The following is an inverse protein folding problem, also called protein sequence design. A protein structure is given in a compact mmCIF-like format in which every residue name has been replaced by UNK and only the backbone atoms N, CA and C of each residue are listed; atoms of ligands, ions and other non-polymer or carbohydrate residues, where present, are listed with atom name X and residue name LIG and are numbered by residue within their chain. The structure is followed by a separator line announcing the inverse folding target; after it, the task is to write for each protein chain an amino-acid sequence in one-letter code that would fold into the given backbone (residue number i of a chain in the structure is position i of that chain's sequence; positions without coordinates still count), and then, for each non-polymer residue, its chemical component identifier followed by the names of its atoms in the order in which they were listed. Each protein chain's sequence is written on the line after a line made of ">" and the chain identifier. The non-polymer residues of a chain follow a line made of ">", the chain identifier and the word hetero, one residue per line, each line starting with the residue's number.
data_IF_081338777645
#
_entry.id   IF_081338777645
#
_cell.length_a   1.000
_cell.length_b   1.000
_cell.length_c   1.000
_cell.angle_alpha   90.00
_cell.angle_beta   90.00
_cell.angle_gamma   90.00
#
_symmetry.space_group_name_H-M   'P 1'
#
loop_
_entity.id
_entity.type
_entity.pdbx_description
1 polymer ?
#
# COMPACT_ATOMS: atom_id res chain seq x y z
N UNK A 1 -21.97 21.74 -6.26
CA UNK A 1 -20.66 21.47 -5.14
C UNK A 1 -19.87 20.71 -6.29
N UNK A 2 -19.02 21.24 -6.74
CA UNK A 2 -18.34 20.95 -8.24
C UNK A 2 -16.78 19.83 -7.10
N UNK A 3 -16.84 18.56 -7.72
CA UNK A 3 -16.26 17.44 -7.93
C UNK A 3 -15.00 17.60 -8.30
N UNK A 4 -14.07 18.43 -8.41
CA UNK A 4 -12.96 18.31 -8.84
C UNK A 4 -12.43 17.69 -7.81
N UNK A 5 -12.71 16.41 -8.28
CA UNK A 5 -11.21 15.31 -7.71
C UNK A 5 -9.96 15.87 -7.98
N UNK A 6 -9.23 16.52 -6.95
CA UNK A 6 -7.68 16.64 -7.39
C UNK A 6 -7.07 15.65 -7.80
N UNK A 7 -6.45 16.25 -9.24
CA UNK A 7 -5.62 15.13 -9.98
C UNK A 7 -4.29 14.54 -9.27
N UNK A 8 -3.75 14.78 -8.04
CA UNK A 8 -3.31 14.12 -7.22
C UNK A 8 -4.17 12.84 -6.32
N UNK A 9 -5.38 13.28 -6.52
CA UNK A 9 -6.42 11.87 -5.33
C UNK A 9 -6.40 10.79 -6.36
N UNK A 10 -5.92 11.24 -8.17
CA UNK A 10 -6.45 10.13 -9.34
C UNK A 10 -5.37 9.39 -9.17
N UNK A 11 -4.04 10.55 -9.46
CA UNK A 11 -2.53 9.92 -9.59
C UNK A 11 -2.35 8.67 -8.01
N UNK A 12 -2.64 9.07 -6.76
CA UNK A 12 -2.11 8.01 -5.66
C UNK A 12 -3.04 6.93 -5.93
N UNK A 13 -4.40 6.68 -6.48
CA UNK A 13 -5.34 5.65 -6.53
C UNK A 13 -4.52 4.91 -7.66
N UNK A 14 -3.90 5.27 -9.00
CA UNK A 14 -3.65 4.09 -9.88
C UNK A 14 -2.71 4.24 -9.52
N UNK A 15 -1.70 4.42 -8.36
CA UNK A 15 -0.37 4.08 -7.67
C UNK A 15 -0.83 3.60 -7.43
N UNK A 16 -1.98 2.93 -6.54
CA UNK A 16 -2.19 1.98 -5.40
C UNK A 16 -2.46 0.70 -6.40
N UNK A 17 -3.24 0.94 -7.21
CA UNK A 17 -3.52 -0.05 -8.35
C UNK A 17 -2.53 -1.12 -8.72
N UNK A 18 -1.41 0.04 -9.09
CA UNK A 18 -0.32 -0.68 -9.64
C UNK A 18 0.28 -1.70 -8.56
N UNK A 19 0.64 -1.05 -7.62
CA UNK A 19 1.22 -2.06 -6.00
C UNK A 19 0.14 -2.83 -5.75
N UNK A 20 -1.05 -3.27 -6.26
CA UNK A 20 -1.57 -4.45 -5.89
C UNK A 20 -1.49 -5.47 -6.94
N UNK A 21 -1.57 -4.84 -8.04
CA UNK A 21 -1.27 -5.88 -9.19
C UNK A 21 0.59 -6.16 -9.61
N UNK A 22 1.07 -5.49 -9.31
CA UNK A 22 2.15 -5.77 -9.23
C UNK A 22 2.55 -6.69 -7.56
N UNK A 23 2.14 -6.43 -6.70
CA UNK A 23 2.35 -7.67 -5.54
C UNK A 23 1.75 -8.92 -6.02
N UNK A 24 0.35 -8.87 -6.42
CA UNK A 24 0.00 -10.40 -7.00
C UNK A 24 0.82 -11.06 -7.87
N UNK A 25 1.46 -9.92 -8.87
CA UNK A 25 1.50 -10.88 -9.66
C UNK A 25 3.20 -11.28 -9.42
N UNK A 26 3.76 -10.63 -8.35
CA UNK A 26 5.14 -11.18 -8.00
C UNK A 26 4.88 -12.53 -7.07
N UNK A 27 3.81 -12.19 -6.74
CA UNK A 27 3.73 -13.34 -5.08
C UNK A 27 2.99 -14.90 -6.16
N UNK A 28 2.58 -14.81 -6.89
CA UNK A 28 2.28 -15.87 -8.06
C UNK A 28 3.19 -16.52 -8.85
N UNK A 29 4.23 -15.77 -9.50
CA UNK A 29 5.55 -15.93 -10.06
C UNK A 29 6.52 -16.37 -9.32
N UNK A 30 6.76 -15.98 -8.38
CA UNK A 30 7.52 -16.43 -7.27
C UNK A 30 8.19 -17.41 -7.05
N UNK A 31 7.01 -18.41 -7.08
CA UNK A 31 7.71 -19.78 -6.50
C UNK A 31 8.11 -20.97 -8.14
N UNK A 32 7.82 -20.46 -9.01
CA UNK A 32 7.59 -20.53 -10.34
C UNK A 32 9.17 -20.48 -11.01
N UNK A 33 9.91 -20.98 -11.10
CA UNK A 33 12.04 -20.54 -11.54
C UNK A 33 11.53 -20.29 -13.23
N UNK A 34 11.09 -20.81 -14.13
CA UNK A 34 10.31 -20.36 -15.42
C UNK A 34 9.77 -18.72 -15.46
N UNK A 35 9.21 -18.43 -14.22
CA UNK A 35 9.04 -17.27 -14.54
C UNK A 35 9.66 -16.04 -13.43
N UNK A 36 11.14 -16.72 -13.26
CA UNK A 36 11.66 -15.84 -12.05
C UNK A 36 12.02 -14.55 -12.50
N UNK A 37 12.32 -14.13 -13.91
CA UNK A 37 12.02 -12.97 -14.72
C UNK A 37 11.10 -11.81 -14.72
N UNK A 38 9.49 -13.08 -14.59
CA UNK A 38 8.57 -12.19 -14.46
C UNK A 38 8.36 -11.77 -12.94
N UNK A 39 8.34 -12.63 -12.29
CA UNK A 39 8.74 -12.32 -10.31
C UNK A 39 9.76 -11.03 -10.21
N UNK A 40 10.62 -10.97 -11.03
CA UNK A 40 11.79 -9.84 -10.66
C UNK A 40 10.83 -8.70 -11.31
N UNK A 41 10.38 -8.40 -12.63
CA UNK A 41 9.93 -7.19 -13.14
C UNK A 41 8.73 -6.88 -12.16
N UNK A 42 7.70 -7.46 -11.73
CA UNK A 42 6.62 -7.43 -10.58
C UNK A 42 7.07 -6.72 -9.71
N UNK A 43 8.34 -7.59 -9.19
CA UNK A 43 9.36 -6.15 -7.64
C UNK A 43 9.77 -5.24 -8.19
N UNK A 44 10.51 -4.74 -9.26
CA UNK A 44 10.81 -3.74 -9.28
C UNK A 44 9.62 -2.67 -9.67
N UNK A 45 8.73 -3.15 -10.40
CA UNK A 45 7.53 -2.31 -10.46
C UNK A 45 6.47 -1.94 -9.35
N UNK A 46 7.02 -2.42 -8.33
CA UNK A 46 6.38 -2.60 -7.21
C UNK A 46 7.00 -1.39 -6.14
N UNK A 47 8.41 -1.77 -6.62
CA UNK A 47 9.34 -0.64 -5.86
C UNK A 47 9.05 0.72 -6.71
N UNK A 48 9.12 0.93 -7.72
CA UNK A 48 8.81 1.94 -8.96
C UNK A 48 7.80 2.43 -8.33
N UNK A 49 6.43 1.73 -7.95
CA UNK A 49 5.00 2.24 -7.75
C UNK A 49 5.42 3.27 -6.37
N UNK A 50 5.91 3.04 -5.27
CA UNK A 50 6.15 2.71 -3.87
C UNK A 50 7.19 3.95 -3.81
N UNK A 51 8.28 4.29 -4.53
CA UNK A 51 9.14 5.33 -4.87
C UNK A 51 8.22 6.54 -5.35
N UNK A 52 7.82 6.32 -6.32
CA UNK A 52 6.73 7.51 -7.07
C UNK A 52 5.39 7.98 -5.79
N UNK A 53 4.83 7.19 -5.42
CA UNK A 53 3.89 7.48 -4.39
C UNK A 53 4.74 8.25 -3.08
N UNK A 54 5.48 7.87 -2.82
CA UNK A 54 6.51 8.56 -1.45
C UNK A 54 6.92 10.03 -2.19
N UNK A 55 7.76 10.17 -3.37
CA UNK A 55 7.93 11.19 -4.11
C UNK A 55 6.49 12.32 -4.67
N UNK A 56 5.39 11.43 -4.82
CA UNK A 56 3.79 12.53 -4.97
C UNK A 56 3.52 12.86 -3.59
N UNK A 57 3.74 12.21 -2.77
CA UNK A 57 2.96 12.55 -1.03
C UNK A 57 3.85 13.35 -0.90
N UNK A 58 5.23 13.80 -1.16
CA UNK A 58 6.19 14.87 -0.61
C UNK A 58 5.98 15.94 -1.56
N UNK A 59 6.10 15.80 -2.78
CA UNK A 59 5.74 17.12 -4.13
C UNK A 59 4.31 17.33 -3.54
N UNK A 60 3.13 16.66 -3.13
CA UNK A 60 1.88 17.55 -2.64
C UNK A 60 1.65 18.35 -1.64
N UNK A 61 2.55 19.11 -1.12
CA UNK A 61 2.19 20.00 -0.58
C UNK A 61 0.79 20.79 -0.60
N UNK A 62 -0.67 20.06 -0.42
CA UNK A 62 -1.65 20.80 0.24
C UNK A 62 -1.98 22.19 -0.72
N UNK A 63 -3.22 21.61 -1.64
CA UNK A 63 -4.30 21.85 -2.50
C UNK A 63 -5.68 21.90 -1.18
N UNK A 64 -5.42 22.16 -0.36
CA UNK A 64 -6.41 22.25 1.05
C UNK A 64 -6.26 23.27 1.86
N UNK A 65 -6.65 24.26 2.30
CA UNK A 65 -6.53 24.55 3.80
C UNK A 65 -7.39 24.36 4.42
N UNK A 66 -7.67 23.00 4.80
CA UNK A 66 -8.84 22.39 5.57
C UNK A 66 -8.42 21.06 5.38
N UNK A 67 -7.58 20.01 5.63
CA UNK A 67 -6.98 18.73 5.37
C UNK A 67 -6.28 18.86 6.60
N UNK A 68 -6.48 18.25 7.80
CA UNK A 68 -5.33 18.04 8.88
C UNK A 68 -4.57 16.96 8.65
N UNK A 69 -3.76 17.04 7.49
CA UNK A 69 -2.94 16.24 7.53
C UNK A 69 -1.35 17.06 7.18
N UNK A 70 -0.90 17.11 8.44
CA UNK A 70 0.47 17.53 8.50
C UNK A 70 1.12 16.65 9.57
N UNK A 71 2.47 16.13 9.35
CA UNK A 71 3.38 15.31 10.27
C UNK A 71 3.67 15.68 11.57
N UNK A 72 3.48 17.60 11.69
CA UNK A 72 3.94 17.98 12.94
C UNK A 72 2.52 18.36 13.75
N UNK A 73 1.50 17.97 13.41
CA UNK A 73 0.30 17.82 13.90
C UNK A 73 -0.05 16.91 14.34
N UNK A 74 0.42 15.71 13.88
CA UNK A 74 0.00 14.00 13.98
C UNK A 74 0.91 13.71 15.59
N UNK A 75 2.11 13.97 15.38
CA UNK A 75 2.98 13.70 16.97
C UNK A 75 2.47 14.58 17.64
N UNK A 76 1.98 15.55 17.80
CA UNK A 76 1.36 16.38 18.97
C UNK A 76 -0.42 15.82 18.88
N UNK A 77 -0.82 15.59 18.10
CA UNK A 77 -2.12 14.70 18.76
C UNK A 77 -2.35 13.63 18.90
N UNK A 78 -1.13 12.89 18.60
CA UNK A 78 -0.97 11.86 18.76
C UNK A 78 -0.32 11.69 20.28
N UNK A 79 0.78 12.54 20.83
CA UNK A 79 1.05 12.86 22.11
C UNK A 79 0.81 12.89 22.81
N UNK A 80 -0.49 14.02 22.42
CA UNK A 80 -1.83 14.48 23.39
C UNK A 80 -2.88 13.37 23.67
N UNK A 81 -3.33 12.67 22.58
CA UNK A 81 -4.16 11.73 22.67
C UNK A 81 -3.99 10.39 23.82
N UNK A 82 -2.28 10.23 23.81
CA UNK A 82 -1.82 9.42 25.06
C UNK A 82 -1.60 10.05 26.11
N UNK A 83 -1.56 11.24 25.90
CA UNK A 83 -1.04 11.70 27.32
C UNK A 83 -2.91 12.09 28.24
N UNK A 84 -3.54 12.17 27.24
CA UNK A 84 -5.40 12.16 27.88
C UNK A 84 -5.79 10.89 28.13
N UNK A 85 -5.16 10.07 26.93
CA UNK A 85 -5.50 8.69 27.22
C UNK A 85 -4.66 7.41 28.81
N UNK A 86 -3.90 8.54 29.01
CA UNK A 86 -2.77 8.22 29.96
C UNK A 86 -3.41 8.95 31.85
N UNK A 87 -4.21 9.85 31.33
CA UNK A 87 -4.92 10.84 32.26
C UNK A 87 -5.84 10.34 32.58
N UNK A 88 -6.77 9.79 32.15
CA UNK A 88 -8.12 9.21 32.39
C UNK A 88 -7.87 7.61 32.46
N UNK A 89 -7.33 7.48 33.93
CA UNK A 89 -7.46 6.11 34.70
C UNK A 89 -8.31 6.63 34.88
N UNK A 90 -10.02 5.45 34.19
CA UNK A 90 -11.45 5.29 34.51
C UNK A 90 -11.53 4.02 33.47
N UNK A 91 -11.38 2.77 34.01
CA UNK A 91 -11.63 1.47 33.59
C UNK A 91 -12.53 1.52 31.95
N UNK A 92 -11.16 0.89 31.75
CA UNK A 92 -11.12 1.01 29.81
C UNK A 92 -12.01 -0.08 29.81
N UNK A 93 -13.19 -0.27 29.48
CA UNK A 93 -13.79 -1.31 29.15
C UNK A 93 -13.30 -1.62 27.90
N UNK A 94 -12.36 -2.84 28.04
CA UNK A 94 -11.37 -2.90 26.70
C UNK A 94 -12.30 -3.47 25.45
N UNK A 95 -13.52 -4.18 25.67
CA UNK A 95 -14.80 -4.60 24.89
C UNK A 95 -15.50 -3.49 24.54
N UNK A 96 -15.04 -2.05 24.68
CA UNK A 96 -16.12 -0.66 24.25
C UNK A 96 -16.08 -0.53 22.53
N UNK A 97 -16.87 -0.80 22.19
CA UNK A 97 -17.37 -0.57 20.85
C UNK A 97 -16.31 0.51 19.84
N UNK A 98 -16.59 1.76 20.78
CA UNK A 98 -15.58 2.54 20.49
C UNK A 98 -13.61 2.51 20.30
N UNK A 99 -13.40 1.81 21.38
CA UNK A 99 -12.22 1.57 21.77
C UNK A 99 -11.65 0.40 21.04
N UNK A 100 -12.35 -0.46 20.47
CA UNK A 100 -12.10 -1.65 19.45
C UNK A 100 -11.67 -0.74 18.29
N UNK A 101 -12.49 0.34 17.52
CA UNK A 101 -12.88 1.16 16.45
C UNK A 101 -11.34 1.70 16.80
N UNK A 102 -10.95 2.62 17.69
CA UNK A 102 -9.34 3.22 17.73
C UNK A 102 -8.93 2.14 17.43
N UNK A 103 -8.47 0.98 18.05
CA UNK A 103 -7.30 -0.08 17.83
C UNK A 103 -7.34 -0.51 16.51
N UNK A 104 -8.36 -0.89 15.81
CA UNK A 104 -8.78 -1.61 14.28
C UNK A 104 -8.37 0.10 13.30
N UNK A 105 -8.65 1.51 13.59
CA UNK A 105 -7.81 2.38 13.14
C UNK A 105 -6.21 2.72 12.59
N UNK A 106 -5.85 2.31 14.37
CA UNK A 106 -4.32 2.29 14.65
C UNK A 106 -3.81 1.19 13.85
N UNK A 107 -3.99 0.00 13.99
CA UNK A 107 -3.43 -1.06 13.16
C UNK A 107 -3.85 -0.90 11.92
N UNK A 108 -4.76 -0.61 11.19
CA UNK A 108 -4.69 -0.27 9.62
C UNK A 108 -4.16 0.95 9.68
N UNK A 109 -3.61 2.16 10.10
CA UNK A 109 -2.46 2.69 9.84
C UNK A 109 -1.06 2.62 10.01
N UNK A 110 -1.09 1.71 10.91
CA UNK A 110 0.70 1.08 11.58
C UNK A 110 0.98 -0.07 10.25
N UNK A 111 0.17 -1.17 10.01
CA UNK A 111 -0.09 -1.29 8.32
C UNK A 111 0.42 -1.12 7.11
N UNK A 112 -0.16 -0.24 6.81
CA UNK A 112 0.34 1.07 5.68
C UNK A 112 1.70 1.47 5.63
N UNK A 113 2.15 2.09 6.98
CA UNK A 113 3.47 2.42 7.59
C UNK A 113 4.56 0.93 6.98
N UNK A 114 3.97 0.22 7.76
CA UNK A 114 5.19 -1.09 7.88
C UNK A 114 5.43 -1.68 6.39
N UNK A 115 4.06 -1.82 5.60
CA UNK A 115 3.95 -1.96 4.52
C UNK A 115 5.14 -1.41 3.26
N UNK A 116 4.82 0.31 3.27
CA UNK A 116 6.19 0.79 2.74
C UNK A 116 7.37 0.80 3.42
N UNK A 117 8.10 0.51 4.47
CA UNK A 117 9.09 0.50 5.12
C UNK A 117 9.56 -1.39 4.20
N UNK A 118 8.80 -2.01 4.54
CA UNK A 118 9.28 -3.63 4.24
C UNK A 118 9.31 -3.60 2.42
N UNK A 119 8.59 -2.81 1.85
CA UNK A 119 8.83 -3.01 -0.04
C UNK A 119 10.13 -2.52 -0.43
N UNK A 120 11.21 -1.47 0.22
CA UNK A 120 12.36 -1.09 -0.34
C UNK A 120 13.45 -2.64 -0.04
N UNK A 121 12.91 -3.03 1.42
CA UNK A 121 13.89 -4.29 1.98
C UNK A 121 13.59 -5.48 1.12
N UNK A 122 12.61 -5.96 0.44
CA UNK A 122 12.06 -6.97 0.02
C UNK A 122 12.64 -7.05 -0.89
N UNK A 123 13.03 -6.17 -2.05
CA UNK A 123 13.19 -5.60 -3.49
C UNK A 123 14.56 -5.48 -3.21
N UNK A 124 15.49 -4.91 -2.65
CA UNK A 124 16.63 -5.31 -1.97
C UNK A 124 17.27 -6.05 -2.01
N UNK A 125 16.46 -7.58 -1.45
CA UNK A 125 16.95 -8.61 -1.01
C UNK A 125 17.15 -9.54 -2.14
N UNK A 126 15.96 -9.04 -2.64
CA UNK A 126 16.22 -10.14 -4.17
C UNK A 126 17.05 -9.36 -5.16
N UNK A 127 17.07 -8.34 -5.28
CA UNK A 127 18.43 -8.09 -5.91
C UNK A 127 19.32 -8.43 -5.78
N UNK A 128 19.42 -8.28 -4.37
CA UNK A 128 21.19 -9.09 -4.40
C UNK A 128 21.20 -10.51 -3.80
N UNK A 129 20.26 -10.96 -3.48
CA UNK A 129 20.11 -12.56 -4.11
C UNK A 129 20.63 -12.79 -5.53
N UNK A 130 20.72 -12.46 -6.23
CA UNK A 130 20.69 -12.06 -7.94
C UNK A 130 22.23 -11.47 -8.26
N UNK A 131 22.32 -10.29 -7.58
CA UNK A 131 23.98 -9.94 -7.76
C UNK A 131 25.09 -10.00 -6.68
N UNK A 132 24.67 -10.94 -5.95
CA UNK A 132 25.60 -10.76 -4.71
C UNK A 132 25.49 -12.19 -4.47
N UNK A 133 24.66 -13.20 -3.52
CA UNK A 133 24.86 -14.17 -3.26
C UNK A 133 23.32 -14.71 -3.15
N UNK A 134 23.16 -15.81 -2.89
CA UNK A 134 22.57 -16.89 -3.24
C UNK A 134 21.63 -16.87 -1.40
N UNK A 135 22.94 -16.60 -0.94
CA UNK A 135 22.50 -17.10 0.68
C UNK A 135 21.48 -15.79 1.27
N UNK A 136 21.59 -15.47 0.09
CA UNK A 136 20.05 -13.62 1.00
C UNK A 136 18.62 -14.33 0.32
N UNK A 137 18.76 -15.07 -0.13
CA UNK A 137 16.99 -15.96 -0.72
C UNK A 137 16.60 -16.33 0.09
N UNK A 138 16.86 -16.70 1.25
CA UNK A 138 16.53 -16.97 2.74
C UNK A 138 15.91 -15.84 3.71
N UNK A 139 16.71 -14.69 3.58
CA UNK A 139 16.50 -13.74 3.92
C UNK A 139 15.31 -12.57 3.11
N UNK A 140 15.45 -13.04 1.45
CA UNK A 140 14.58 -12.44 0.37
C UNK A 140 13.28 -13.19 1.24
N UNK A 141 13.16 -14.87 1.27
CA UNK A 141 11.82 -14.96 1.53
C UNK A 141 11.38 -14.95 3.00
N UNK A 142 12.05 -14.98 4.00
CA UNK A 142 11.57 -14.45 5.03
C UNK A 142 10.64 -13.19 5.19
N UNK A 143 11.60 -11.78 4.45
CA UNK A 143 10.47 -10.96 4.21
C UNK A 143 9.66 -11.04 3.51
N UNK A 144 9.12 -11.62 2.81
CA UNK A 144 8.63 -11.95 1.42
C UNK A 144 6.90 -12.41 1.98
N UNK A 145 7.38 -13.03 3.07
CA UNK A 145 6.63 -14.24 3.48
C UNK A 145 5.84 -12.60 5.42
N UNK A 146 6.71 -12.33 5.77
CA UNK A 146 6.30 -11.26 6.19
C UNK A 146 5.95 -10.21 6.02
N UNK A 147 5.83 -9.39 4.68
CA UNK A 147 4.95 -9.02 3.77
C UNK A 147 3.59 -9.32 3.48
N UNK A 148 3.60 -10.62 3.09
CA UNK A 148 2.42 -11.42 2.87
C UNK A 148 1.69 -11.02 4.37
N UNK A 149 1.99 -11.74 5.52
CA UNK A 149 1.38 -11.36 6.76
C UNK A 149 0.78 -10.08 7.38
N UNK A 150 1.62 -8.98 6.50
CA UNK A 150 1.13 -8.12 6.60
C UNK A 150 0.09 -6.94 5.77
N UNK A 151 0.09 -7.71 4.27
CA UNK A 151 -1.16 -7.41 3.26
C UNK A 151 -2.22 -8.14 3.99
N UNK A 152 -2.07 -8.91 4.61
CA UNK A 152 -3.01 -9.78 4.78
C UNK A 152 -3.56 -9.24 6.08
N UNK A 153 -2.92 -8.32 7.14
CA UNK A 153 -3.56 -8.00 8.39
C UNK A 153 -4.06 -6.22 7.51
N UNK A 154 -3.25 -6.07 6.95
CA UNK A 154 -3.88 -4.84 6.13
C UNK A 154 -5.39 -4.82 5.59
N UNK A 155 -5.50 -6.32 5.28
CA UNK A 155 -6.98 -6.48 4.41
C UNK A 155 -8.06 -6.70 5.67
N UNK A 156 -7.23 -7.47 6.69
CA UNK A 156 -8.25 -7.90 7.56
C UNK A 156 -8.45 -6.60 8.85
N UNK A 157 -7.93 -5.98 8.86
CA UNK A 157 -7.84 -4.38 9.35
C UNK A 157 -9.12 -3.35 8.64
N UNK A 158 -9.00 -3.65 7.14
CA UNK A 158 -9.67 -2.80 6.29
C UNK A 158 -11.05 -3.36 6.60
N UNK A 159 -11.67 -4.64 6.72
CA UNK A 159 -12.40 -5.73 6.70
C UNK A 159 -13.60 -5.00 7.62
N UNK A 160 -12.84 -5.01 8.91
CA UNK A 160 -12.71 -4.51 10.16
C UNK A 160 -13.50 -3.34 10.41
N UNK A 161 -12.41 -2.77 9.76
CA UNK A 161 -13.38 -0.77 10.00
C UNK A 161 -14.05 -0.81 8.71
N UNK A 162 -14.54 -1.45 8.06
CA UNK A 162 -15.22 -1.58 6.86
C UNK A 162 -16.99 -1.78 7.81
N UNK A 163 -16.56 -3.11 8.33
CA UNK A 163 -18.06 -3.45 9.08
C UNK A 163 -18.10 -2.71 10.26
N UNK A 164 -17.44 -1.86 11.16
CA UNK A 164 -17.78 -0.99 12.03
C UNK A 164 -17.92 0.03 11.42
N UNK A 165 -17.44 0.63 10.71
CA UNK A 165 -18.57 1.76 9.82
C UNK A 165 -19.63 1.94 9.08
N UNK A 166 -20.12 0.57 8.94
CA UNK A 166 -21.04 0.17 8.02
C UNK A 166 -20.74 0.85 6.45
N UNK A 167 -19.49 0.81 6.19
CA UNK A 167 -19.55 1.56 5.22
C UNK A 167 -18.10 1.10 4.47
N UNK A 168 -18.49 0.10 3.41
CA UNK A 168 -17.08 -0.41 2.75
C UNK A 168 -16.22 0.74 2.04
N UNK A 169 -14.87 0.63 2.35
CA UNK A 169 -14.28 1.65 2.31
C UNK A 169 -13.32 1.44 1.04
N UNK A 170 -13.24 0.30 0.57
CA UNK A 170 -12.31 -0.42 -0.18
C UNK A 170 -13.33 -0.43 -2.29
N UNK A 171 -14.63 -0.33 -1.87
CA UNK A 171 -15.64 -0.23 -2.64
C UNK A 171 -15.76 1.60 -3.21
N UNK A 172 -15.66 2.27 -2.27
CA UNK A 172 -15.73 3.81 -2.18
C UNK A 172 -14.46 3.85 -3.23
N UNK A 173 -13.28 3.68 -3.01
CA UNK A 173 -11.64 3.83 -3.86
C UNK A 173 -12.24 3.18 -5.23
N UNK A 174 -12.48 2.32 -5.44
CA UNK A 174 -12.76 1.15 -6.95
C UNK A 174 -14.29 1.95 -7.50
N UNK A 175 -14.81 2.10 -7.14
CA UNK A 175 -16.45 2.67 -7.59
C UNK A 175 -16.09 4.57 -7.99
N UNK A 176 -15.24 5.25 -7.11
CA UNK A 176 -14.01 6.19 -7.68
C UNK A 176 -13.31 6.39 -9.00
N UNK A 177 -12.43 5.08 -9.20
CA UNK A 177 -11.69 5.03 -10.22
C UNK A 177 -12.09 5.04 -11.50
N UNK A 178 -13.21 3.76 -11.43
CA UNK A 178 -14.07 3.30 -12.52
C UNK A 178 -15.15 4.53 -13.36
N UNK A 179 -15.14 5.44 -11.79
CA UNK A 179 -16.07 6.59 -12.80
C UNK A 179 -15.34 7.70 -13.60
N UNK A 180 -14.01 7.75 -13.59
CA UNK A 180 -13.05 8.42 -14.33
C UNK A 180 -12.76 7.98 -15.20
N UNK A 181 -13.10 8.63 -17.01
CA UNK A 181 -12.69 8.05 -18.24
C UNK A 181 -11.47 8.09 -18.35
N UNK A 182 -10.43 9.23 -17.43
CA UNK A 182 -8.91 9.32 -17.81
C UNK A 182 -8.26 8.64 -16.92
N UNK A 183 -8.68 7.77 -15.82
CA UNK A 183 -7.93 6.97 -15.12
C UNK A 183 -8.06 5.74 -15.81
N UNK A 184 -8.96 4.95 -16.36
CA UNK A 184 -9.48 4.19 -16.98
C UNK A 184 -8.51 3.71 -18.14
N UNK A 185 -8.45 4.81 -19.03
CA UNK A 185 -7.58 5.40 -20.02
C UNK A 185 -5.81 4.73 -19.68
N UNK A 186 -5.39 5.36 -18.63
CA UNK A 186 -4.11 5.26 -17.94
C UNK A 186 -3.73 3.96 -17.17
N UNK A 187 -4.93 3.12 -16.86
CA UNK A 187 -4.59 2.17 -16.58
C UNK A 187 -4.69 0.94 -17.71
N UNK A 188 -5.48 1.17 -18.57
CA UNK A 188 -5.34 0.27 -20.14
C UNK A 188 -3.89 0.71 -20.75
N UNK A 189 -3.75 1.86 -20.50
CA UNK A 189 -2.33 2.26 -21.32
C UNK A 189 -1.15 1.33 -20.19
N UNK A 190 -1.11 1.24 -18.85
CA UNK A 190 -0.31 0.50 -18.08
C UNK A 190 -0.52 -0.80 -17.72
N UNK A 191 -1.55 -1.80 -18.31
CA UNK A 191 -2.18 -2.93 -18.63
C UNK A 191 -1.06 -3.42 -19.67
N UNK A 192 -1.23 -2.48 -20.94
CA UNK A 192 -1.08 -2.54 -22.44
C UNK A 192 0.56 -2.44 -22.17
N UNK A 193 1.47 -2.09 -21.19
CA UNK A 193 2.84 -2.13 -21.17
C UNK A 193 2.95 -3.08 -20.17
N UNK A 194 2.49 -3.64 -19.14
CA UNK A 194 2.50 -4.53 -18.92
C UNK A 194 2.50 -6.04 -19.50
N UNK A 195 1.71 -6.21 -20.69
CA UNK A 195 1.62 -7.39 -21.10
C UNK A 195 2.81 -6.95 -22.62
N UNK A 196 3.43 -5.75 -22.80
CA UNK A 196 3.90 -5.84 -23.45
C UNK A 196 5.81 -6.22 -23.54
N UNK A 197 5.90 -5.87 -22.20
CA UNK A 197 7.13 -5.96 -21.40
C UNK A 197 7.05 -7.36 -21.05
N UNK A 198 6.07 -7.95 -20.57
CA UNK A 198 5.90 -9.72 -20.43
C UNK A 198 6.02 -9.90 -21.75
N UNK A 199 5.74 -9.77 -22.88
CA UNK A 199 6.01 -10.64 -23.66
C UNK A 199 7.18 -10.35 -24.77
N UNK A 200 7.77 -8.99 -24.04
CA UNK A 200 9.10 -9.30 -24.87
C UNK A 200 10.30 -9.77 -24.02
N UNK A 201 10.05 -9.57 -22.76
CA UNK A 201 10.41 -10.77 -21.54
C UNK A 201 10.30 -12.25 -21.99
N UNK A 202 9.42 -12.83 -22.60
CA UNK A 202 8.92 -14.35 -22.83
C UNK A 202 9.43 -14.55 -24.32
N UNK A 203 9.15 -13.60 -25.16
CA UNK A 203 9.94 -13.51 -26.51
C UNK A 203 11.36 -13.43 -26.88
N UNK A 204 12.03 -13.18 -25.35
CA UNK A 204 13.95 -13.45 -25.45
C UNK A 204 14.49 -14.33 -24.66
N UNK A 205 13.10 -15.25 -24.39
CA UNK A 205 13.59 -16.30 -23.69
C UNK A 205 13.73 -17.47 -24.66
#
# INVERSE_FOLDING_TARGET
>A
MSKTLSHIDILIRVLHIIIIVSFVGAYFTGDNEELHQVHMMFGYTLLIGIITRVIWHFLSPRVSSTAPFGLKKRSSMAFNAIKKSFSHTNSVNLFSKNTIQLFSIGLFQASIVFIFILIPVVVALGYGTEHFSYALRDLHSFFANLFLALVILHLSTLILNSILAKRFQGWTMLKMTWADKKITKLMTLFILFLVGAFSFVYLKM
#
